data_IF_060263408774
#
_entry.id   IF_060263408774
#
_cell.length_a   1.000
_cell.length_b   1.000
_cell.length_c   1.000
_cell.angle_alpha   90.00
_cell.angle_beta   90.00
_cell.angle_gamma   90.00
#
_symmetry.space_group_name_H-M   'P 1'
#
loop_
_entity.id
_entity.type
_entity.pdbx_description
1 polymer ?
#
# COMPACT_ATOMS: atom_id res chain seq x y z
N UNK A 1 19.40 -52.11 7.62
CA UNK A 1 18.93 -51.34 6.87
C UNK A 1 17.59 -50.55 7.34
N UNK A 2 18.01 -49.79 8.09
CA UNK A 2 16.75 -48.65 8.39
C UNK A 2 16.87 -46.96 8.31
N UNK A 3 17.72 -46.47 7.83
CA UNK A 3 18.28 -45.29 8.42
C UNK A 3 17.39 -44.15 7.38
N UNK A 4 16.78 -44.77 6.39
CA UNK A 4 16.65 -43.79 5.02
C UNK A 4 15.05 -42.95 5.01
N UNK A 5 14.41 -43.25 6.31
CA UNK A 5 12.76 -43.01 6.60
C UNK A 5 12.79 -41.98 7.42
N UNK A 6 13.70 -41.43 8.04
CA UNK A 6 13.40 -40.18 8.98
C UNK A 6 14.27 -39.21 8.26
N UNK A 7 15.04 -38.87 7.86
CA UNK A 7 15.79 -37.70 7.15
C UNK A 7 14.25 -37.07 5.99
N UNK A 8 13.80 -38.22 5.16
CA UNK A 8 12.53 -37.65 4.11
C UNK A 8 11.40 -36.79 4.57
N UNK A 9 11.51 -37.45 6.07
CA UNK A 9 10.07 -36.89 6.89
C UNK A 9 10.40 -35.19 7.22
N UNK A 10 10.99 -35.34 7.90
CA UNK A 10 11.62 -34.12 8.49
C UNK A 10 12.23 -33.10 7.18
N UNK A 11 12.65 -33.15 6.40
CA UNK A 11 12.77 -32.77 4.73
C UNK A 11 11.63 -31.92 4.25
N UNK A 12 10.65 -33.20 3.80
CA UNK A 12 8.93 -32.98 3.88
C UNK A 12 7.97 -31.84 4.59
N UNK A 13 8.44 -31.94 6.12
CA UNK A 13 7.83 -30.76 7.16
C UNK A 13 8.32 -29.42 7.27
N UNK A 14 10.11 -29.59 6.70
CA UNK A 14 10.60 -28.41 6.80
C UNK A 14 10.04 -27.26 5.06
N UNK A 15 9.79 -28.05 3.97
CA UNK A 15 9.35 -27.57 2.87
C UNK A 15 7.88 -26.97 2.85
N UNK A 16 7.00 -27.79 3.67
CA UNK A 16 5.50 -27.83 4.21
C UNK A 16 5.54 -26.44 5.40
N UNK A 17 6.62 -26.16 5.76
CA UNK A 17 6.84 -25.00 6.65
C UNK A 17 6.87 -24.10 5.76
N UNK A 18 7.70 -24.28 4.87
CA UNK A 18 8.39 -22.94 3.64
C UNK A 18 7.32 -22.12 3.04
N UNK A 19 6.39 -23.25 2.86
CA UNK A 19 5.11 -22.73 1.83
C UNK A 19 4.13 -22.27 2.89
N UNK A 20 4.26 -22.47 4.38
CA UNK A 20 3.38 -21.34 5.14
C UNK A 20 3.97 -19.88 5.55
N UNK A 21 5.23 -19.72 5.23
CA UNK A 21 6.03 -18.73 5.07
C UNK A 21 5.74 -17.79 3.96
N UNK A 22 4.84 -18.66 2.76
CA UNK A 22 4.42 -16.95 1.73
C UNK A 22 3.78 -16.53 1.95
N UNK A 23 4.10 -14.86 2.24
CA UNK A 23 2.80 -14.17 2.19
C UNK A 23 1.80 -13.96 1.63
N UNK A 24 1.36 -14.32 0.47
CA UNK A 24 0.55 -14.89 -0.75
C UNK A 24 -0.24 -15.73 -0.01
N UNK A 25 0.55 -17.17 0.28
CA UNK A 25 -0.20 -18.26 0.75
C UNK A 25 -1.21 -18.03 1.83
N UNK A 26 -0.28 -17.22 2.79
CA UNK A 26 -0.91 -16.44 4.41
C UNK A 26 -2.36 -15.85 4.13
N UNK A 27 -2.24 -14.67 3.13
CA UNK A 27 -3.36 -13.97 2.54
C UNK A 27 -4.34 -14.88 2.27
N UNK A 28 -4.19 -15.53 1.24
CA UNK A 28 -5.47 -16.48 0.55
C UNK A 28 -6.03 -17.49 1.88
N UNK A 29 -4.58 -17.67 2.79
CA UNK A 29 -5.68 -18.94 4.27
C UNK A 29 -6.75 -17.73 4.73
N UNK A 30 -5.92 -16.54 5.55
CA UNK A 30 -6.71 -15.62 5.92
C UNK A 30 -7.86 -15.21 5.30
N UNK A 31 -8.12 -15.03 3.88
CA UNK A 31 -9.33 -14.76 3.67
C UNK A 31 -10.07 -15.66 3.28
N UNK A 32 -9.48 -17.33 3.32
CA UNK A 32 -10.72 -18.20 2.99
C UNK A 32 -11.16 -18.34 4.84
N UNK A 33 -10.29 -18.09 5.36
CA UNK A 33 -10.78 -18.11 7.06
C UNK A 33 -12.22 -17.22 7.60
N UNK A 34 -11.65 -16.06 7.25
CA UNK A 34 -12.56 -14.97 6.99
C UNK A 34 -14.06 -15.47 6.51
N UNK A 35 -13.89 -16.04 5.50
CA UNK A 35 -14.83 -15.86 4.66
C UNK A 35 -16.11 -17.31 5.07
N UNK A 36 -15.19 -18.26 6.20
CA UNK A 36 -15.49 -19.43 6.63
C UNK A 36 -16.39 -19.02 8.03
N UNK A 37 -15.39 -18.49 8.87
CA UNK A 37 -15.92 -18.51 10.19
C UNK A 37 -16.11 -16.09 10.46
N UNK A 38 -16.24 -15.77 9.27
CA UNK A 38 -16.75 -14.26 9.80
C UNK A 38 -17.90 -14.32 10.54
N UNK A 39 -18.72 -14.96 10.15
CA UNK A 39 -20.20 -14.73 10.76
C UNK A 39 -20.33 -15.24 11.71
N UNK A 40 -19.33 -15.76 12.55
CA UNK A 40 -19.66 -16.52 13.87
C UNK A 40 -18.25 -15.64 14.95
N UNK A 41 -17.83 -14.28 13.96
CA UNK A 41 -16.97 -13.75 14.85
C UNK A 41 -17.74 -12.26 15.71
N UNK A 42 -17.49 -12.45 16.57
CA UNK A 42 -18.15 -11.42 17.65
C UNK A 42 -17.69 -9.78 17.33
N UNK A 43 -18.85 -9.04 17.26
CA UNK A 43 -18.86 -7.53 16.93
C UNK A 43 -17.74 -6.74 17.06
N UNK A 44 -17.53 -6.74 18.38
CA UNK A 44 -16.22 -6.40 19.26
C UNK A 44 -15.07 -6.50 18.52
N UNK A 45 -14.39 -8.07 18.37
CA UNK A 45 -13.40 -8.89 17.27
C UNK A 45 -13.07 -7.88 16.61
N UNK A 46 -13.92 -7.88 15.51
CA UNK A 46 -14.45 -7.35 13.77
C UNK A 46 -13.54 -5.96 14.33
N UNK A 47 -14.43 -4.85 15.30
CA UNK A 47 -14.31 -3.68 14.76
C UNK A 47 -12.49 -3.30 16.12
N UNK A 48 -12.23 -4.30 16.58
CA UNK A 48 -10.85 -4.62 17.17
C UNK A 48 -9.91 -4.50 15.58
N UNK A 49 -10.54 -5.51 15.43
CA UNK A 49 -9.40 -5.49 13.98
C UNK A 49 -9.56 -4.24 12.86
N UNK A 50 -10.48 -3.75 12.49
CA UNK A 50 -10.73 -2.62 12.14
C UNK A 50 -10.23 -1.49 12.49
N UNK A 51 -9.96 -1.13 13.73
CA UNK A 51 -9.32 0.02 14.85
C UNK A 51 -7.85 -0.02 14.54
N UNK A 52 -7.47 -1.56 14.33
CA UNK A 52 -5.78 -1.77 14.02
C UNK A 52 -5.60 -0.99 12.87
N UNK A 53 -6.49 -1.34 11.74
CA UNK A 53 -6.53 -1.54 10.31
C UNK A 53 -6.10 0.00 10.20
N UNK A 54 -7.11 1.06 10.57
CA UNK A 54 -7.28 2.28 10.81
C UNK A 54 -6.01 2.97 11.47
N UNK A 55 -5.35 2.44 12.13
CA UNK A 55 -4.32 3.31 13.21
C UNK A 55 -2.84 2.77 12.48
N UNK A 56 -2.59 1.52 11.75
CA UNK A 56 -1.71 1.62 10.43
C UNK A 56 -1.71 2.30 9.47
N UNK A 57 -3.49 2.41 8.86
CA UNK A 57 -3.57 3.01 7.71
C UNK A 57 -2.87 4.97 7.89
N UNK A 58 -3.04 5.49 9.60
CA UNK A 58 -3.20 6.61 10.11
C UNK A 58 -2.03 6.78 9.85
N UNK A 59 -1.17 5.84 10.71
CA UNK A 59 0.24 5.95 11.11
C UNK A 59 0.87 6.13 9.42
N UNK A 60 0.65 5.38 8.53
CA UNK A 60 1.35 5.53 7.67
C UNK A 60 1.53 6.72 6.53
N UNK A 61 -0.08 7.13 6.92
CA UNK A 61 -0.63 8.74 6.34
C UNK A 61 0.35 9.83 7.21
N UNK A 62 1.11 9.41 7.88
CA UNK A 62 1.95 10.43 8.41
C UNK A 62 3.59 10.07 8.21
N UNK A 63 3.54 8.89 7.37
CA UNK A 63 5.20 9.10 6.88
C UNK A 63 4.74 9.14 5.31
N UNK A 64 4.14 9.05 4.70
CA UNK A 64 4.03 9.34 3.29
C UNK A 64 4.18 10.37 2.93
N UNK A 65 3.99 11.46 3.50
CA UNK A 65 4.65 12.93 2.72
C UNK A 65 5.57 13.17 2.59
N UNK A 66 6.26 12.70 3.76
CA UNK A 66 8.13 13.19 4.00
C UNK A 66 8.40 12.25 3.08
N UNK A 67 7.95 10.51 3.28
CA UNK A 67 8.74 9.79 2.40
C UNK A 67 8.77 10.26 0.76
N UNK A 68 7.39 10.64 0.38
CA UNK A 68 7.14 10.77 -1.25
C UNK A 68 7.82 11.89 -1.68
N UNK A 69 8.02 13.23 -1.13
CA UNK A 69 8.75 14.40 -1.07
C UNK A 69 10.09 14.12 -1.11
N UNK A 70 10.87 13.44 -0.62
CA UNK A 70 12.29 12.96 -0.37
C UNK A 70 12.72 11.71 -1.14
N UNK A 71 11.89 10.80 -1.50
CA UNK A 71 12.39 9.99 -2.75
C UNK A 71 11.75 10.48 -4.07
N UNK A 72 10.88 11.69 -4.78
CA UNK A 72 10.72 12.05 -5.83
C UNK A 72 11.71 13.61 -5.98
N UNK A 73 12.23 14.28 -4.99
CA UNK A 73 13.30 15.22 -5.04
C UNK A 73 14.84 14.40 -4.93
N UNK A 74 15.15 13.24 -4.47
CA UNK A 74 16.15 12.68 -4.91
C UNK A 74 16.14 12.36 -6.16
N UNK A 75 14.80 11.65 -6.74
CA UNK A 75 14.66 10.73 -7.98
C UNK A 75 15.06 11.77 -8.84
N UNK A 76 14.51 13.22 -9.09
CA UNK A 76 14.71 14.17 -9.82
C UNK A 76 16.24 14.99 -10.25
N UNK A 77 16.39 14.75 -9.04
CA UNK A 77 17.72 15.55 -9.03
C UNK A 77 18.85 14.93 -9.87
N UNK A 78 18.83 13.68 -9.32
CA UNK A 78 19.29 12.84 -9.99
C UNK A 78 19.52 12.59 -11.72
N UNK A 79 18.41 12.54 -12.37
CA UNK A 79 17.69 13.00 -14.18
C UNK A 79 18.18 14.35 -14.33
N UNK A 80 18.63 15.59 -13.73
CA UNK A 80 19.16 16.67 -14.56
C UNK A 80 17.98 16.90 -15.54
N UNK A 81 18.47 17.38 -16.88
CA UNK A 81 17.19 17.85 -17.84
C UNK A 81 16.58 16.96 -18.38
N UNK A 82 16.52 15.67 -17.83
CA UNK A 82 15.46 14.66 -18.35
C UNK A 82 14.42 14.05 -17.47
N UNK A 83 14.58 14.83 -16.74
CA UNK A 83 13.29 14.82 -15.06
C UNK A 83 12.03 15.47 -15.36
N UNK A 84 11.79 16.62 -16.50
CA UNK A 84 10.80 17.08 -17.18
C UNK A 84 10.15 16.02 -18.11
N UNK A 85 10.88 15.17 -18.67
CA UNK A 85 10.31 14.51 -19.16
C UNK A 85 9.55 12.82 -19.02
N UNK A 86 10.57 12.99 -17.76
CA UNK A 86 10.13 11.45 -16.93
C UNK A 86 9.00 11.80 -16.11
N UNK A 87 8.93 12.99 -15.29
CA UNK A 87 7.29 13.20 -14.74
C UNK A 87 6.31 13.62 -16.05
N UNK A 88 6.04 13.69 -17.25
CA UNK A 88 5.48 14.37 -18.35
C UNK A 88 5.08 12.87 -19.01
N UNK A 89 5.59 11.74 -18.75
CA UNK A 89 5.69 10.67 -19.05
C UNK A 89 4.67 9.67 -18.20
N UNK A 90 5.36 9.90 -16.70
CA UNK A 90 4.33 9.20 -15.53
C UNK A 90 3.40 9.98 -15.81
N UNK A 91 3.17 11.19 -15.18
CA UNK A 91 1.54 11.59 -15.33
C UNK A 91 0.46 11.16 -16.38
N UNK A 92 0.93 11.02 -18.24
CA UNK A 92 0.50 10.74 -18.92
C UNK A 92 -0.02 8.88 -18.79
N UNK A 93 1.28 8.03 -18.75
CA UNK A 93 1.05 6.43 -18.27
C UNK A 93 0.06 6.44 -17.59
N UNK A 94 -0.27 7.32 -16.01
CA UNK A 94 -1.36 7.07 -15.25
C UNK A 94 -2.45 7.74 -15.33
N UNK A 95 -2.58 8.43 -15.88
CA UNK A 95 -3.97 8.99 -15.97
C UNK A 95 -4.67 8.25 -17.80
N UNK A 96 -3.66 7.99 -18.66
CA UNK A 96 -4.19 6.59 -19.57
C UNK A 96 -4.42 5.26 -18.38
N UNK A 97 -3.30 5.34 -17.47
CA UNK A 97 -3.68 3.21 -16.75
C UNK A 97 -5.47 4.16 -16.28
N UNK A 98 -5.36 4.95 -15.50
CA UNK A 98 -6.70 4.96 -14.36
C UNK A 98 -7.67 5.18 -15.80
N UNK A 99 -7.77 5.73 -16.62
CA UNK A 99 -8.92 6.10 -17.83
C UNK A 99 -9.30 4.67 -18.32
N UNK A 100 -8.95 3.88 -18.61
CA UNK A 100 -9.02 2.48 -18.82
C UNK A 100 -9.05 1.78 -17.98
N UNK A 101 -8.67 1.66 -16.63
CA UNK A 101 -8.91 0.95 -15.81
C UNK A 101 -10.52 1.14 -15.01
N UNK A 102 -11.45 2.25 -15.11
CA UNK A 102 -12.46 3.04 -15.30
C UNK A 102 -13.12 2.70 -16.20
N UNK A 103 -12.88 2.32 -17.00
CA UNK A 103 -13.81 2.23 -18.41
C UNK A 103 -14.08 0.80 -18.35
N UNK A 104 -12.89 -0.07 -18.33
CA UNK A 104 -13.18 -1.34 -18.15
C UNK A 104 -14.06 -1.91 -16.91
N UNK A 105 -14.08 -1.31 -15.67
CA UNK A 105 -14.78 -1.28 -14.67
C UNK A 105 -16.33 -0.67 -14.83
N UNK A 106 -16.20 -0.04 -15.33
CA UNK A 106 -17.44 0.35 -15.77
C UNK A 106 -18.36 -0.57 -17.06
N UNK A 107 -17.21 -0.88 -18.33
CA UNK A 107 -18.15 -1.57 -18.82
C UNK A 107 -18.33 -3.62 -18.53
N UNK A 108 -17.53 -3.96 -17.38
CA UNK A 108 -17.82 -5.01 -16.81
C UNK A 108 -18.90 -4.79 -15.67
N UNK A 109 -19.09 -3.82 -14.82
CA UNK A 109 -20.49 -3.69 -14.42
C UNK A 109 -21.52 -3.10 -14.76
N UNK A 110 -21.71 -2.93 -16.33
CA UNK A 110 -22.93 -2.71 -17.15
C UNK A 110 -23.45 -4.01 -17.50
N UNK A 111 -22.06 -4.84 -18.12
CA UNK A 111 -22.44 -6.08 -18.59
C UNK A 111 -22.93 -7.04 -17.34
N UNK A 112 -22.54 -7.31 -15.97
CA UNK A 112 -23.02 -7.81 -15.08
C UNK A 112 -23.97 -7.26 -14.57
N UNK A 113 -24.25 -6.17 -14.34
CA UNK A 113 -25.34 -5.52 -13.82
C UNK A 113 -27.13 -6.19 -14.40
N UNK A 114 -26.64 -5.88 -15.76
CA UNK A 114 -27.92 -6.52 -16.36
C UNK A 114 -28.02 -8.02 -16.57
N UNK A 115 -27.05 -9.10 -15.77
CA UNK A 115 -27.05 -10.11 -14.98
C UNK A 115 -27.61 -10.97 -13.84
N UNK A 116 -27.24 -9.80 -12.95
CA UNK A 116 -27.41 -9.60 -11.49
C UNK A 116 -29.06 -9.25 -11.05
N UNK A 117 -29.34 -8.58 -11.82
CA UNK A 117 -31.14 -7.89 -11.42
C UNK A 117 -32.31 -8.96 -11.12
N UNK A 118 -31.60 -10.35 -11.20
CA UNK A 118 -32.36 -11.62 -10.04
C UNK A 118 -32.45 -11.36 -9.13
N UNK A 119 -31.34 -10.90 -8.19
CA UNK A 119 -31.07 -11.29 -6.95
C UNK A 119 -31.28 -10.00 -5.89
N UNK A 120 -32.80 -9.34 -6.08
CA UNK A 120 -32.80 -7.90 -5.72
C UNK A 120 -33.78 -8.60 -3.80
N UNK A 121 -32.77 -9.37 -3.51
CA UNK A 121 -32.86 -8.60 -1.77
C UNK A 121 -32.12 -7.26 -1.79
N UNK A 122 -32.82 -6.52 -0.96
CA UNK A 122 -32.35 -5.47 -0.62
C UNK A 122 -31.33 -5.29 0.46
N UNK A 123 -30.03 -5.13 -0.46
CA UNK A 123 -28.43 -4.79 1.17
C UNK A 123 -29.28 -4.38 2.07
N UNK A 124 -29.38 -5.18 3.38
CA UNK A 124 -29.88 -4.81 4.54
C UNK A 124 -28.64 -4.25 5.34
N UNK A 125 -28.98 -2.57 5.32
CA UNK A 125 -28.26 -1.56 5.91
C UNK A 125 -27.07 -2.53 6.71
N UNK A 126 -26.03 -3.06 6.57
CA UNK A 126 -24.45 -3.31 7.06
C UNK A 126 -24.35 -2.52 8.40
N UNK A 127 -24.73 -2.46 9.64
CA UNK A 127 -24.25 -1.53 10.50
C UNK A 127 -23.00 -1.20 10.32
N UNK A 128 -22.95 -0.19 9.98
CA UNK A 128 -21.35 0.38 9.44
C UNK A 128 -20.32 0.64 10.94
N UNK A 129 -19.36 -0.62 10.23
CA UNK A 129 -18.19 -0.74 11.13
C UNK A 129 -17.32 0.43 11.45
N UNK A 130 -17.68 1.15 12.74
CA UNK A 130 -16.52 2.24 13.21
C UNK A 130 -15.66 2.09 14.16
N UNK A 131 -14.79 2.58 13.65
CA UNK A 131 -13.38 2.20 14.66
C UNK A 131 -13.65 3.17 16.43
N UNK A 132 -12.91 2.47 17.01
CA UNK A 132 -13.16 2.44 18.24
C UNK A 132 -12.22 3.99 18.66
N UNK A 133 -11.47 4.25 17.62
CA UNK A 133 -10.57 5.31 17.76
C UNK A 133 -9.76 5.21 16.26
N UNK A 134 -9.76 7.00 15.78
CA UNK A 134 -8.73 7.56 14.64
C UNK A 134 -8.00 8.33 15.20
N UNK A 135 -6.60 8.16 14.45
CA UNK A 135 -5.56 9.26 14.86
C UNK A 135 -5.57 10.24 13.66
N UNK A 136 -6.04 10.00 12.37
CA UNK A 136 -5.95 10.26 11.10
C UNK A 136 -6.94 12.13 11.72
N UNK A 137 -7.94 12.03 12.44
CA UNK A 137 -8.23 13.29 12.65
C UNK A 137 -7.10 14.35 13.24
N UNK A 138 -6.33 14.06 14.21
CA UNK A 138 -5.40 15.23 14.32
C UNK A 138 -4.16 15.12 13.15
N UNK A 139 -4.49 15.18 12.39
CA UNK A 139 -3.67 15.34 11.20
C UNK A 139 -3.60 16.51 10.80
N UNK A 140 -2.44 17.60 10.53
CA UNK A 140 -2.71 18.48 9.90
C UNK A 140 -3.26 18.69 8.63
N UNK A 141 -3.99 19.84 8.31
CA UNK A 141 -4.73 19.58 6.65
C UNK A 141 -3.62 20.36 5.83
N UNK A 142 -2.61 20.76 6.27
CA UNK A 142 -1.30 21.04 5.26
C UNK A 142 -0.58 20.15 5.26
N UNK A 143 -0.41 18.53 5.50
CA UNK A 143 0.22 17.40 6.03
C UNK A 143 -0.41 16.36 4.80
N UNK A 144 -0.94 16.76 3.65
CA UNK A 144 -1.45 15.85 2.79
C UNK A 144 0.00 15.21 2.09
N UNK A 145 -0.25 14.04 1.41
CA UNK A 145 0.26 13.01 0.30
C UNK A 145 0.49 14.34 -0.92
N UNK A 146 -0.59 14.92 -1.35
CA UNK A 146 -0.38 15.03 -2.48
C UNK A 146 0.55 16.70 -2.41
N UNK A 147 0.39 17.37 -1.14
CA UNK A 147 1.34 18.72 -0.97
C UNK A 147 2.46 17.93 -1.00
N UNK A 148 2.84 17.17 -0.45
CA UNK A 148 4.45 16.22 -0.37
C UNK A 148 4.56 16.05 -1.94
N UNK A 149 3.89 15.49 -2.33
CA UNK A 149 4.42 15.14 -3.94
C UNK A 149 4.62 16.17 -4.68
N UNK A 150 3.81 17.25 -4.50
CA UNK A 150 3.83 18.58 -5.41
C UNK A 150 4.95 19.28 -4.73
N UNK A 151 5.47 19.48 -3.77
CA UNK A 151 6.21 19.82 -3.30
C UNK A 151 7.98 19.13 -3.75
N UNK A 152 7.55 17.90 -3.55
CA UNK A 152 8.79 17.03 -4.50
C UNK A 152 9.19 16.95 -5.77
N UNK A 153 8.52 17.52 -6.48
CA UNK A 153 8.46 17.84 -7.89
C UNK A 153 8.94 19.18 -8.04
N UNK A 154 8.62 20.21 -7.57
CA UNK A 154 8.72 21.29 -7.14
C UNK A 154 10.55 21.59 -6.59
N UNK A 155 10.96 21.11 -6.04
CA UNK A 155 11.80 20.99 -5.26
C UNK A 155 13.22 19.99 -5.87
N UNK A 156 12.65 18.90 -6.46
CA UNK A 156 13.19 17.96 -7.43
C UNK A 156 13.43 18.93 -8.75
N UNK A 157 12.63 19.32 -9.66
CA UNK A 157 12.90 19.95 -10.54
C UNK A 157 14.09 21.36 -10.68
N UNK A 158 13.70 22.32 -9.37
CA UNK A 158 14.79 22.98 -8.78
C UNK A 158 16.04 22.71 -8.81
N UNK A 159 16.32 21.50 -8.06
CA UNK A 159 17.89 20.78 -8.16
C UNK A 159 18.35 20.16 -9.47
N UNK A 160 17.64 19.59 -10.45
CA UNK A 160 17.46 19.34 -11.71
C UNK A 160 18.42 20.46 -12.73
N UNK A 161 18.01 21.31 -12.33
CA UNK A 161 18.55 22.53 -13.23
C UNK A 161 19.92 23.00 -12.56
N UNK A 162 20.86 22.31 -11.65
CA UNK A 162 22.47 22.29 -11.14
C UNK A 162 22.12 23.66 -10.27
N UNK A 163 21.41 24.14 -10.25
CA UNK A 163 21.51 25.36 -8.69
C UNK A 163 21.95 25.57 -7.85
N UNK A 164 21.74 23.76 -7.04
CA UNK A 164 21.40 23.42 -5.27
C UNK A 164 22.25 22.32 -4.82
N UNK A 165 23.43 21.99 -5.29
CA UNK A 165 23.92 20.78 -5.33
C UNK A 165 24.73 20.66 -3.95
N UNK A 166 24.70 21.92 -3.34
CA UNK A 166 25.28 21.54 -1.44
C UNK A 166 24.16 20.96 -0.71
N UNK A 167 22.92 21.05 -1.16
CA UNK A 167 21.82 19.94 -0.29
C UNK A 167 21.43 18.74 -0.42
N UNK A 168 21.81 18.29 -1.75
CA UNK A 168 21.37 16.91 -1.85
C UNK A 168 22.15 15.89 -0.92
N UNK A 169 22.87 15.85 -0.59
CA UNK A 169 23.50 15.20 0.79
C UNK A 169 22.92 14.44 1.85
N UNK A 170 22.07 16.37 2.12
CA UNK A 170 21.02 15.82 3.09
C UNK A 170 19.95 15.15 2.76
N UNK A 171 19.25 15.34 1.73
CA UNK A 171 18.09 14.54 1.12
C UNK A 171 18.58 12.65 0.77
N UNK A 172 19.92 12.62 0.53
CA UNK A 172 20.24 11.63 0.75
C UNK A 172 20.03 10.82 1.92
N UNK A 173 20.41 11.43 2.97
CA UNK A 173 20.77 10.78 4.34
C UNK A 173 19.06 10.70 4.94
N UNK A 174 18.28 11.59 4.43
CA UNK A 174 17.01 11.44 4.82
C UNK A 174 16.26 10.34 4.31
N UNK A 175 16.54 10.23 2.71
CA UNK A 175 15.95 8.91 2.23
C UNK A 175 16.20 7.62 2.70
N UNK A 176 17.91 7.70 3.39
CA UNK A 176 18.47 6.58 3.89
C UNK A 176 17.28 6.19 5.44
N UNK A 177 17.16 7.14 6.20
CA UNK A 177 16.64 6.95 6.86
C UNK A 177 15.27 6.60 7.14
N UNK A 178 14.23 7.00 5.91
CA UNK A 178 13.29 6.91 5.83
C UNK A 178 13.31 5.29 5.04
N UNK A 179 14.31 4.73 4.50
CA UNK A 179 14.37 3.65 3.95
C UNK A 179 14.52 2.66 5.49
N UNK A 180 15.48 2.86 6.04
CA UNK A 180 15.59 2.18 7.22
C UNK A 180 14.60 2.38 8.33
N UNK A 181 13.33 3.25 8.26
CA UNK A 181 12.36 3.15 9.11
C UNK A 181 11.34 1.85 8.11
N UNK A 182 11.30 2.06 6.73
CA UNK A 182 10.42 1.02 6.12
C UNK A 182 11.06 -0.30 6.42
N UNK A 183 12.10 -0.49 6.47
CA UNK A 183 12.90 -2.08 6.56
C UNK A 183 12.45 -2.53 7.98
N UNK A 184 12.65 -1.45 8.99
CA UNK A 184 12.08 -2.32 9.98
C UNK A 184 10.75 -2.13 10.68
N UNK A 185 10.06 -1.79 10.12
CA UNK A 185 8.60 -1.84 10.25
C UNK A 185 7.98 -2.84 9.21
N UNK A 186 8.49 -2.96 8.41
CA UNK A 186 8.00 -3.43 6.47
C UNK A 186 8.59 -5.23 6.28
N UNK A 187 9.97 -4.92 6.68
CA UNK A 187 11.07 -6.08 6.13
C UNK A 187 10.70 -7.34 7.39
N UNK A 188 10.16 -7.54 8.84
CA UNK A 188 10.16 -8.75 9.31
C UNK A 188 8.66 -8.99 9.63
#
# INVERSE_FOLDING_TARGET
>A
MQENGLHGYLSFMRNRLKILTNTTFQTIIAICFVLAFGSHLPLSISRGFYTFSVLIRDLLMYVLPIAIFTYITSMLAGLKQQAFLLVGVLLFFEALSNTLSISYAYGIGFFVYNKISLLSNPFQKAESLVPYFSLGQFRPLFYTVDKGTFLGVLTGFFFATGKGTSIMPFFYKLRKLIDLIFSKILAK
#
